data_IF_631695676855
#
_entry.id   IF_631695676855
#
_cell.length_a   1.000
_cell.length_b   1.000
_cell.length_c   1.000
_cell.angle_alpha   90.00
_cell.angle_beta   90.00
_cell.angle_gamma   90.00
#
_symmetry.space_group_name_H-M   'P 1'
#
loop_
_entity.id
_entity.type
_entity.pdbx_description
1 polymer ?
#
# COMPACT_ATOMS: atom_id res chain seq x y z
N UNK A 1 16.54 10.74 1.02
CA UNK A 1 15.53 9.86 1.64
C UNK A 1 14.95 9.00 -0.09
N UNK A 2 14.65 7.28 0.09
CA UNK A 2 13.78 7.18 -1.01
C UNK A 2 12.31 6.74 -0.86
N UNK A 3 11.55 6.84 -1.03
CA UNK A 3 10.12 6.14 -0.38
C UNK A 3 8.92 5.85 -1.37
N UNK A 4 8.23 5.10 -1.30
CA UNK A 4 7.50 4.70 -2.05
C UNK A 4 6.17 6.04 -2.46
N UNK A 5 5.90 5.57 -4.09
CA UNK A 5 4.95 6.77 -4.36
C UNK A 5 4.29 5.95 -5.59
N UNK A 6 2.87 5.70 -4.86
CA UNK A 6 1.92 4.66 -5.61
C UNK A 6 0.53 5.52 -6.11
N UNK A 7 0.62 5.30 -8.07
CA UNK A 7 -0.66 5.73 -8.07
C UNK A 7 -1.58 4.91 -8.24
N UNK A 8 -2.80 5.46 -8.92
CA UNK A 8 -4.01 5.04 -8.98
C UNK A 8 -4.72 5.75 -10.43
N UNK A 9 -5.70 5.28 -10.96
CA UNK A 9 -6.02 6.06 -11.89
C UNK A 9 -7.77 6.02 -11.78
N UNK A 10 -7.63 6.96 -10.62
CA UNK A 10 -9.34 7.69 -10.06
C UNK A 10 -9.86 6.69 -8.61
N UNK A 11 -8.36 5.42 -8.41
CA UNK A 11 -9.34 4.38 -7.28
C UNK A 11 -8.42 4.42 -6.06
N UNK A 12 -7.52 5.77 -5.51
CA UNK A 12 -7.23 6.03 -5.02
C UNK A 12 -7.41 6.02 -4.02
N UNK A 13 -8.69 6.54 -3.45
CA UNK A 13 -9.58 6.82 -2.28
C UNK A 13 -10.24 5.73 -1.41
N UNK A 14 -10.50 4.82 -2.61
CA UNK A 14 -10.69 3.55 -2.14
C UNK A 14 -9.45 2.65 -1.60
N UNK A 15 -8.56 2.71 -2.22
CA UNK A 15 -7.16 1.94 -1.88
C UNK A 15 -6.62 2.51 -0.71
N UNK A 16 -6.78 3.60 -0.08
CA UNK A 16 -6.09 4.25 0.73
C UNK A 16 -7.45 3.83 2.23
N UNK A 17 -8.60 4.15 1.73
CA UNK A 17 -9.27 2.85 2.86
C UNK A 17 -9.17 1.66 2.78
N UNK A 18 -8.81 0.96 2.29
CA UNK A 18 -8.40 -0.38 2.64
C UNK A 18 -6.96 -1.06 3.02
N UNK A 19 -6.13 0.20 2.85
CA UNK A 19 -4.75 0.01 3.11
C UNK A 19 -4.71 0.33 4.81
N UNK A 20 -5.87 1.59 4.99
CA UNK A 20 -5.76 2.34 6.55
C UNK A 20 -6.46 1.00 7.27
N UNK A 21 -7.51 -0.01 6.51
CA UNK A 21 -8.03 -1.07 7.26
C UNK A 21 -7.02 -2.00 7.59
N UNK A 22 -5.94 -2.17 6.55
CA UNK A 22 -4.99 -3.15 6.84
C UNK A 22 -4.15 -3.25 7.87
N UNK A 23 -3.33 -2.06 8.10
CA UNK A 23 -2.34 -1.32 8.80
C UNK A 23 -3.07 -0.77 9.81
N UNK A 24 -3.66 -0.44 10.18
CA UNK A 24 -4.62 0.69 11.23
C UNK A 24 -3.54 1.58 11.10
N UNK A 25 -3.31 2.29 10.41
CA UNK A 25 -3.00 3.58 10.00
C UNK A 25 -3.81 4.89 9.83
N UNK A 26 -3.18 5.79 10.36
CA UNK A 26 -4.22 7.11 9.86
C UNK A 26 -4.00 7.28 8.56
N UNK A 27 -4.41 8.39 7.74
CA UNK A 27 -4.18 9.05 6.89
C UNK A 27 -3.62 10.40 7.02
N UNK A 28 -2.56 10.83 6.83
CA UNK A 28 -1.77 11.81 7.49
C UNK A 28 -2.35 13.10 7.18
N UNK A 29 -2.40 13.28 5.78
CA UNK A 29 -2.37 14.53 4.33
C UNK A 29 -3.37 13.63 3.19
N UNK A 30 -4.43 14.83 3.02
CA UNK A 30 -5.62 14.28 1.57
C UNK A 30 -5.45 15.86 1.12
N UNK A 31 -4.99 15.40 -0.04
CA UNK A 31 -5.42 16.87 -1.10
C UNK A 31 -5.83 16.46 -2.64
N UNK A 32 -7.32 17.64 -2.53
CA UNK A 32 -7.90 16.73 -3.79
C UNK A 32 -7.74 17.56 -4.72
N UNK A 33 -7.93 16.53 -6.21
CA UNK A 33 -7.85 17.92 -7.53
C UNK A 33 -8.18 19.25 -7.43
N UNK A 34 -10.04 19.14 -7.43
CA UNK A 34 -10.48 20.33 -6.98
C UNK A 34 -10.10 21.29 -6.18
N UNK A 35 -9.21 21.20 -5.12
CA UNK A 35 -8.66 21.99 -4.27
C UNK A 35 -7.89 22.83 -4.80
N UNK A 36 -6.50 22.04 -5.19
CA UNK A 36 -5.14 23.03 -5.79
C UNK A 36 -5.39 23.03 -6.87
N UNK A 37 -5.65 24.13 -7.79
CA UNK A 37 -5.53 24.97 -9.01
C UNK A 37 -5.07 25.70 -8.88
N UNK A 38 -3.51 25.57 -9.57
CA UNK A 38 -2.13 26.53 -9.67
C UNK A 38 -3.23 27.73 -10.59
N UNK A 39 -2.11 28.91 -10.23
CA UNK A 39 -2.74 30.46 -11.10
C UNK A 39 -2.26 29.90 -12.59
N UNK A 40 -3.48 30.56 -13.15
CA UNK A 40 -2.99 29.88 -14.97
C UNK A 40 -3.42 28.85 -15.37
N UNK A 41 -3.68 27.93 -14.75
CA UNK A 41 -4.38 26.36 -15.13
C UNK A 41 -5.88 26.41 -15.07
N UNK A 42 -6.37 25.64 -15.99
CA UNK A 42 -7.66 25.40 -15.91
C UNK A 42 -7.97 24.27 -14.78
N UNK A 43 -9.18 24.89 -14.32
CA UNK A 43 -9.74 23.93 -13.12
C UNK A 43 -9.87 22.50 -13.72
N UNK A 44 -9.50 21.05 -13.12
CA UNK A 44 -9.82 19.88 -13.40
C UNK A 44 -11.59 19.56 -14.25
N UNK A 45 -11.61 19.22 -14.70
CA UNK A 45 -13.05 18.84 -14.84
C UNK A 45 -13.72 17.97 -13.72
N UNK A 46 -14.87 18.01 -13.61
CA UNK A 46 -15.93 18.10 -12.19
C UNK A 46 -16.30 16.35 -11.80
N UNK A 47 -15.77 15.87 -13.27
CA UNK A 47 -15.44 14.20 -12.86
C UNK A 47 -14.01 13.70 -11.81
N UNK A 48 -13.14 14.66 -11.89
CA UNK A 48 -11.94 14.66 -10.98
C UNK A 48 -11.45 15.61 -10.16
N UNK A 49 -12.68 16.17 -9.71
CA UNK A 49 -12.06 17.37 -8.96
C UNK A 49 -12.27 16.20 -7.45
N UNK A 50 -12.76 15.15 -7.02
CA UNK A 50 -12.74 14.39 -6.14
C UNK A 50 -11.59 13.06 -6.12
N UNK A 51 -10.82 13.74 -6.89
CA UNK A 51 -9.46 12.56 -7.09
C UNK A 51 -8.60 13.00 -6.45
N UNK A 52 -7.57 11.90 -5.57
CA UNK A 52 -6.82 12.19 -4.87
C UNK A 52 -5.45 12.82 -5.63
N UNK A 53 -5.14 14.39 -4.82
CA UNK A 53 -3.93 15.15 -5.91
C UNK A 53 -2.38 14.43 -4.79
N UNK A 54 -2.80 14.08 -4.04
CA UNK A 54 -1.62 13.88 -2.87
C UNK A 54 -2.25 13.32 -1.24
N UNK A 55 -1.67 11.83 -1.31
CA UNK A 55 -2.09 11.52 0.18
C UNK A 55 -0.84 11.00 0.96
N UNK A 56 -0.72 11.04 1.99
CA UNK A 56 0.16 10.32 2.97
C UNK A 56 -0.23 9.30 3.98
N UNK A 57 0.42 8.08 3.88
CA UNK A 57 0.27 7.17 5.25
C UNK A 57 1.49 6.56 5.58
N UNK A 58 1.53 6.50 7.11
CA UNK A 58 2.64 5.40 7.17
C UNK A 58 2.49 3.94 7.21
N UNK A 59 3.21 3.28 6.65
CA UNK A 59 3.03 1.99 7.04
C UNK A 59 4.18 0.84 7.15
N UNK A 60 4.19 0.78 8.52
CA UNK A 60 5.33 -0.61 8.99
C UNK A 60 6.59 0.89 8.91
N UNK A 61 6.03 1.95 9.27
CA UNK A 61 7.53 3.17 9.76
C UNK A 61 7.79 4.00 8.64
N UNK A 62 7.45 3.22 7.21
CA UNK A 62 7.63 4.24 6.19
C UNK A 62 6.50 5.19 6.29
N UNK A 63 6.93 6.65 5.49
CA UNK A 63 5.95 7.02 4.83
C UNK A 63 5.50 7.17 3.36
N UNK A 64 4.38 6.69 2.57
CA UNK A 64 3.72 6.20 1.79
C UNK A 64 3.23 7.73 1.23
N UNK A 65 3.48 7.77 -0.26
CA UNK A 65 2.95 8.72 -1.11
C UNK A 65 1.48 7.97 -1.65
N UNK A 66 0.82 8.55 -2.07
CA UNK A 66 -0.28 8.04 -2.53
C UNK A 66 -1.14 9.50 -3.71
N UNK A 67 -1.59 8.69 -4.91
CA UNK A 67 -2.24 9.98 -5.78
C UNK A 67 -2.85 9.34 -6.84
N UNK A 68 -4.23 10.14 -7.84
CA UNK A 68 -4.40 9.06 -8.57
C UNK A 68 -3.74 10.05 -9.95
N UNK A 69 -3.41 9.49 -10.78
CA UNK A 69 -2.91 10.15 -12.28
C UNK A 69 -4.08 9.71 -13.24
N UNK A 70 -4.50 11.01 -14.33
CA UNK A 70 -4.84 10.78 -14.83
C UNK A 70 -5.06 10.10 -16.47
N UNK A 71 -3.47 9.64 -16.26
CA UNK A 71 -3.02 8.34 -17.66
C UNK A 71 -3.42 6.99 -16.57
N UNK A 72 -3.94 5.99 -17.75
CA UNK A 72 -3.87 4.60 -16.72
C UNK A 72 -2.54 4.34 -16.16
N UNK A 73 -2.81 3.82 -15.65
CA UNK A 73 -1.50 3.36 -14.64
C UNK A 73 -0.72 1.32 -14.66
N UNK A 74 -0.04 1.07 -15.07
CA UNK A 74 0.16 -0.43 -15.28
C UNK A 74 0.97 -1.44 -14.13
N UNK A 75 0.69 -2.37 -13.54
CA UNK A 75 1.09 -2.93 -12.49
C UNK A 75 1.74 -3.97 -13.32
N UNK A 76 3.00 -4.40 -12.02
CA UNK A 76 4.22 -5.35 -12.29
C UNK A 76 4.43 -5.79 -11.32
N UNK A 77 5.15 -7.04 -11.58
CA UNK A 77 5.93 -7.95 -10.36
C UNK A 77 7.17 -7.55 -9.82
N UNK A 78 7.89 -6.95 -10.78
CA UNK A 78 9.37 -6.69 -10.40
C UNK A 78 9.65 -5.96 -9.08
N UNK A 79 8.74 -4.63 -8.14
CA UNK A 79 8.89 -4.21 -7.66
C UNK A 79 7.81 -5.29 -6.23
N UNK A 80 8.56 -5.13 -5.07
CA UNK A 80 7.95 -5.88 -4.41
C UNK A 80 8.17 -4.82 -3.03
N UNK A 81 7.17 -5.21 -2.21
CA UNK A 81 7.24 -4.01 -0.70
C UNK A 81 7.43 -5.26 0.39
N UNK A 82 8.43 -4.99 1.40
CA UNK A 82 8.60 -6.08 2.05
C UNK A 82 8.52 -5.31 3.42
N UNK A 83 7.09 -5.81 4.26
CA UNK A 83 6.61 -5.15 5.34
C UNK A 83 7.19 -6.17 6.88
N UNK A 84 7.96 -5.34 7.39
CA UNK A 84 8.86 -6.38 7.93
C UNK A 84 8.04 -5.92 9.50
N UNK A 85 7.74 -6.44 10.16
CA UNK A 85 7.10 -6.65 11.68
C UNK A 85 7.41 -7.54 12.35
N UNK A 86 6.94 -7.14 13.86
CA UNK A 86 7.62 -7.47 15.16
C UNK A 86 7.63 -9.12 15.19
N UNK A 87 6.74 -9.86 14.71
CA UNK A 87 6.54 -10.94 15.40
C UNK A 87 5.06 -11.89 14.42
N UNK A 88 5.22 -12.72 14.30
CA UNK A 88 4.54 -13.69 13.33
C UNK A 88 2.53 -13.24 13.31
N UNK A 89 2.04 -12.84 14.56
CA UNK A 89 0.42 -12.83 14.64
C UNK A 89 0.36 -11.35 13.95
N UNK A 90 1.36 -10.19 13.85
CA UNK A 90 1.12 -9.00 13.25
C UNK A 90 1.30 -9.24 11.77
N UNK A 91 2.18 -9.99 11.41
CA UNK A 91 1.93 -10.49 10.13
C UNK A 91 1.45 -11.09 9.55
N UNK A 92 0.76 -12.50 10.54
CA UNK A 92 -0.53 -12.85 10.47
C UNK A 92 -1.71 -12.31 9.84
N UNK A 93 -2.16 -10.95 10.66
CA UNK A 93 -3.09 -10.29 10.53
C UNK A 93 -3.21 -8.86 9.66
N UNK A 94 -1.78 -8.38 9.27
CA UNK A 94 -1.88 -8.13 7.53
C UNK A 94 -2.37 -8.51 6.53
N UNK A 95 -1.61 -10.46 6.64
CA UNK A 95 -1.69 -10.93 5.15
C UNK A 95 -3.40 -11.42 5.01
N UNK A 96 -3.83 -11.82 6.54
CA UNK A 96 -5.18 -12.17 6.62
C UNK A 96 -6.08 -11.34 6.06
N UNK A 97 -6.02 -9.72 5.60
CA UNK A 97 -6.55 -8.91 5.29
C UNK A 97 -5.84 -8.27 4.22
N UNK A 98 -4.72 -8.13 3.75
CA UNK A 98 -4.19 -7.71 2.30
C UNK A 98 -4.56 -8.72 1.19
N UNK A 99 -5.06 -9.95 1.55
CA UNK A 99 -5.28 -11.10 0.74
C UNK A 99 -6.79 -11.07 0.20
N UNK A 100 -7.64 -9.94 0.74
CA UNK A 100 -8.71 -10.11 0.57
C UNK A 100 -8.97 -9.29 -0.73
N UNK A 101 -9.48 -10.07 -1.96
CA UNK A 101 -9.71 -9.56 -3.25
C UNK A 101 -8.33 -9.62 -4.31
N UNK A 102 -7.68 -10.41 -3.71
CA UNK A 102 -6.21 -10.62 -4.46
C UNK A 102 -5.34 -11.81 -4.65
N UNK A 103 -4.44 -11.96 -4.66
CA UNK A 103 -3.94 -13.16 -5.11
C UNK A 103 -2.75 -13.70 -3.38
N UNK A 104 -2.73 -15.02 -3.29
CA UNK A 104 -1.72 -15.00 -2.43
C UNK A 104 -0.75 -16.03 -3.67
N UNK A 105 0.75 -15.36 -3.59
CA UNK A 105 1.69 -15.66 -4.06
C UNK A 105 2.98 -17.04 -3.62
N UNK A 106 2.64 -16.62 -1.68
CA UNK A 106 3.55 -17.11 -1.06
C UNK A 106 2.85 -17.35 -0.50
N UNK A 107 2.47 -18.80 0.51
CA UNK A 107 1.41 -19.51 1.43
C UNK A 107 2.10 -18.59 3.04
N UNK A 108 1.45 -18.45 4.16
CA UNK A 108 2.58 -18.39 4.89
C UNK A 108 3.70 -19.64 5.53
N UNK A 109 4.57 -19.15 5.56
CA UNK A 109 5.85 -20.23 5.54
C UNK A 109 6.47 -20.32 6.72
N UNK A 110 7.28 -21.05 7.02
CA UNK A 110 8.07 -20.76 8.07
C UNK A 110 9.47 -21.22 7.59
N UNK A 111 10.84 -19.96 7.77
CA UNK A 111 11.91 -20.19 7.07
C UNK A 111 12.68 -20.17 8.29
N UNK A 112 14.21 -20.32 8.26
CA UNK A 112 15.38 -20.25 9.11
C UNK A 112 15.67 -18.82 9.65
N UNK A 113 14.80 -17.20 8.89
CA UNK A 113 15.20 -16.06 8.72
C UNK A 113 13.79 -15.40 9.81
N UNK A 114 12.62 -15.94 9.28
CA UNK A 114 11.41 -15.89 9.71
C UNK A 114 10.63 -16.93 10.48
N UNK A 115 9.87 -16.60 11.15
CA UNK A 115 8.85 -17.67 12.06
C UNK A 115 7.57 -17.37 10.94
N UNK A 116 7.55 -16.64 10.07
CA UNK A 116 5.92 -16.11 9.22
C UNK A 116 6.66 -15.50 8.13
N UNK A 117 6.58 -15.72 6.84
CA UNK A 117 6.88 -15.13 5.57
C UNK A 117 5.37 -15.55 4.73
N UNK A 118 4.48 -14.29 4.08
CA UNK A 118 3.80 -14.97 3.07
C UNK A 118 3.82 -13.42 2.34
N UNK A 119 3.24 -13.99 0.95
CA UNK A 119 2.98 -13.11 0.17
C UNK A 119 2.15 -13.05 -0.73
N UNK A 120 1.38 -11.97 -1.41
CA UNK A 120 0.39 -11.15 -2.11
C UNK A 120 0.54 -10.03 -2.76
N UNK A 121 -0.01 -10.59 -3.80
CA UNK A 121 -0.70 -9.64 -4.86
C UNK A 121 -1.97 -9.33 -4.36
N UNK A 122 -2.01 -7.43 -3.76
CA UNK A 122 -3.22 -6.76 -3.90
C UNK A 122 -4.30 -7.03 -4.23
N UNK A 123 -5.50 -6.37 -4.35
CA UNK A 123 -7.12 -5.95 -5.57
C UNK A 123 -6.45 -5.38 -6.76
N UNK A 124 -5.41 -4.31 -5.75
CA UNK A 124 -5.09 -3.23 -6.61
C UNK A 124 -3.69 -3.85 -7.59
N UNK A 125 -2.86 -4.42 -7.35
CA UNK A 125 -2.11 -4.99 -8.23
C UNK A 125 -0.64 -5.03 -7.67
N UNK A 126 -0.72 -4.24 -6.46
CA UNK A 126 1.10 -4.25 -5.35
C UNK A 126 1.07 -5.09 -5.10
N UNK A 127 2.33 -5.40 -5.40
CA UNK A 127 3.12 -7.14 -4.33
C UNK A 127 3.33 -6.83 -3.01
N UNK A 128 3.18 -7.45 -2.00
CA UNK A 128 3.57 -7.63 -0.94
C UNK A 128 4.12 -8.46 0.08
N UNK A 129 5.14 -8.67 0.62
CA UNK A 129 5.79 -9.74 1.48
C UNK A 129 5.30 -9.25 2.93
N UNK A 130 4.95 -9.76 3.82
CA UNK A 130 4.76 -9.71 5.15
C UNK A 130 5.99 -11.05 5.63
N UNK A 131 6.41 -9.96 6.88
CA UNK A 131 7.83 -10.79 7.67
C UNK A 131 8.25 -10.76 8.75
N UNK A 132 8.00 -11.88 9.55
CA UNK A 132 8.20 -11.31 11.03
C UNK A 132 9.75 -11.02 11.42
N UNK A 133 9.66 -10.58 11.87
CA UNK A 133 11.08 -10.29 12.67
C UNK A 133 11.89 -11.40 13.60
N UNK A 134 10.45 -12.18 14.11
CA UNK A 134 10.85 -12.91 14.74
C UNK A 134 11.56 -14.56 14.24
N UNK A 135 12.41 -15.20 14.20
CA UNK A 135 13.05 -16.18 13.62
C UNK A 135 13.08 -17.33 14.95
N UNK A 136 13.34 -19.01 14.11
CA UNK A 136 14.10 -19.67 14.89
C UNK A 136 15.16 -19.56 15.76
N UNK A 137 15.22 -20.48 16.82
CA UNK A 137 16.81 -20.34 17.33
C UNK A 137 17.53 -20.70 16.50
N UNK A 138 19.09 -19.97 16.01
CA UNK A 138 19.97 -20.75 15.42
C UNK A 138 20.48 -21.80 16.08
N UNK A 139 20.58 -22.76 15.49
CA UNK A 139 21.20 -24.07 15.60
C UNK A 139 22.84 -24.11 15.50
#
# INVERSE_FOLDING_TARGET
>A
MVAPYITFNGNCKEALSFYQTVFKSEIKATHLYGEYIPDGIEAPPDNLCDWIMHAEMEICGTNFSFADETQPVSCGSMIKLNAYVPNAKTAEEYFISMKDGGTVTLPPTETFYSNFHAAVIDKYGICWNFISEEHPPNQ
#
